data_IF_215859283217
#
_entry.id   IF_215859283217
#
_cell.length_a   1.000
_cell.length_b   1.000
_cell.length_c   1.000
_cell.angle_alpha   90.00
_cell.angle_beta   90.00
_cell.angle_gamma   90.00
#
_symmetry.space_group_name_H-M   'P 1'
#
loop_
_entity.id
_entity.type
_entity.pdbx_description
1 polymer ?
#
# COMPACT_ATOMS: atom_id res chain seq x y z
N UNK A 1 -0.48 -13.51 -8.98
CA UNK A 1 0.14 -11.54 -8.62
C UNK A 1 -1.29 -11.59 -7.31
N UNK A 2 -1.73 -11.54 -7.08
CA UNK A 2 -2.72 -11.54 -6.07
C UNK A 2 -1.71 -11.88 -4.73
N UNK A 3 -1.82 -13.32 -4.76
CA UNK A 3 -1.07 -13.83 -3.68
C UNK A 3 0.58 -13.00 -3.63
N UNK A 4 1.03 -12.66 -4.20
CA UNK A 4 2.05 -11.82 -3.40
C UNK A 4 1.79 -10.30 -3.02
N UNK A 5 0.71 -9.90 -2.69
CA UNK A 5 0.26 -9.06 -1.87
C UNK A 5 0.54 -9.58 -0.38
N UNK A 6 1.07 -9.32 0.24
CA UNK A 6 1.44 -9.91 1.54
C UNK A 6 1.17 -8.89 2.96
N UNK A 7 0.73 -9.48 3.96
CA UNK A 7 0.66 -8.65 5.12
C UNK A 7 1.85 -8.92 5.95
N UNK A 8 2.77 -7.93 6.01
CA UNK A 8 3.53 -7.63 7.25
C UNK A 8 3.27 -7.34 8.71
N UNK A 9 4.21 -8.40 9.43
CA UNK A 9 3.61 -7.68 11.07
C UNK A 9 5.05 -7.18 11.49
N UNK A 10 5.13 -5.88 11.95
CA UNK A 10 6.18 -5.36 12.01
C UNK A 10 6.65 -5.44 13.82
N UNK A 11 7.26 -6.27 14.61
CA UNK A 11 7.37 -6.16 15.41
C UNK A 11 7.39 -4.98 16.61
N UNK A 12 6.01 -4.78 17.46
CA UNK A 12 5.94 -3.89 18.65
C UNK A 12 7.18 -3.77 19.84
N UNK A 13 7.36 -1.96 20.09
CA UNK A 13 8.31 -2.18 21.26
C UNK A 13 8.37 -1.12 21.84
N UNK A 14 7.33 -1.81 23.43
CA UNK A 14 7.06 -0.72 24.06
C UNK A 14 6.71 -0.82 25.64
N UNK A 15 6.66 -0.04 26.71
CA UNK A 15 6.22 0.00 27.62
C UNK A 15 5.16 0.57 28.05
N UNK A 16 4.77 0.62 29.52
CA UNK A 16 3.34 1.58 30.31
C UNK A 16 3.76 3.45 29.04
N UNK A 17 4.72 3.88 28.28
CA UNK A 17 4.78 4.94 27.98
C UNK A 17 4.37 4.94 26.52
N UNK A 18 4.18 3.74 25.87
CA UNK A 18 3.44 3.79 24.33
C UNK A 18 4.10 2.70 24.09
N UNK A 19 4.09 2.53 22.40
CA UNK A 19 4.71 1.74 21.28
C UNK A 19 5.26 2.19 20.40
N UNK A 20 6.72 1.36 19.99
CA UNK A 20 7.61 2.15 19.02
C UNK A 20 7.78 0.75 17.93
N UNK A 21 7.17 1.54 16.28
CA UNK A 21 7.48 0.23 15.50
C UNK A 21 8.51 0.81 14.71
N UNK A 22 9.53 -0.55 14.15
CA UNK A 22 10.76 0.39 13.24
C UNK A 22 10.27 -0.56 12.13
N UNK A 23 10.98 0.63 10.77
CA UNK A 23 10.95 -0.08 9.53
C UNK A 23 11.54 0.14 8.90
N UNK A 24 13.14 -0.87 8.40
CA UNK A 24 13.86 -0.12 7.85
C UNK A 24 14.03 -1.23 6.36
N UNK A 25 13.81 -0.08 5.35
CA UNK A 25 14.64 -1.09 4.04
C UNK A 25 15.44 -2.00 3.98
N UNK A 26 15.35 -2.66 2.93
CA UNK A 26 15.86 -4.39 2.59
C UNK A 26 16.08 -4.74 4.06
N UNK A 27 15.36 -4.62 5.77
CA UNK A 27 15.30 -5.55 6.10
C UNK A 27 13.97 -5.94 7.17
N UNK A 28 12.83 -4.97 7.21
CA UNK A 28 11.73 -5.32 7.36
C UNK A 28 10.89 -5.49 6.77
N UNK A 29 11.01 -4.73 5.02
CA UNK A 29 10.43 -4.92 3.59
C UNK A 29 11.34 -5.27 2.85
N UNK A 30 11.38 -5.58 1.61
CA UNK A 30 11.48 -6.01 0.51
C UNK A 30 12.70 -5.37 -0.15
N UNK A 31 12.25 -4.13 0.13
CA UNK A 31 13.17 -2.99 -0.86
C UNK A 31 13.64 -1.91 -0.12
N UNK A 32 14.65 -1.26 -1.06
CA UNK A 32 15.23 0.46 -0.45
C UNK A 32 13.88 1.18 -0.73
N UNK A 33 13.90 2.17 0.66
CA UNK A 33 12.78 3.53 0.62
C UNK A 33 13.37 4.20 0.03
N UNK A 34 13.25 4.74 -1.29
CA UNK A 34 13.51 5.75 -1.92
C UNK A 34 12.35 7.06 -1.77
N UNK A 35 11.18 6.58 -1.23
CA UNK A 35 9.95 7.87 -0.67
C UNK A 35 8.56 7.52 -0.22
N UNK A 36 8.43 8.04 0.96
CA UNK A 36 7.69 8.08 1.68
C UNK A 36 6.71 9.39 1.31
N UNK A 37 5.42 9.06 1.68
CA UNK A 37 4.65 9.48 1.24
C UNK A 37 3.23 9.43 2.32
N UNK A 38 2.13 10.62 2.59
CA UNK A 38 0.90 9.65 3.86
C UNK A 38 -0.35 10.21 3.28
N UNK A 39 -1.15 9.76 3.50
CA UNK A 39 -2.57 10.28 3.34
C UNK A 39 -3.45 10.83 4.48
N UNK A 40 -4.52 11.41 4.43
CA UNK A 40 -4.97 12.30 5.42
C UNK A 40 -6.11 12.67 5.26
N UNK A 41 -7.35 13.00 6.32
CA UNK A 41 -8.04 13.90 5.71
C UNK A 41 -9.10 13.52 4.69
N UNK A 42 -8.99 12.25 4.28
CA UNK A 42 -10.19 11.20 3.26
C UNK A 42 -11.14 10.80 4.29
N UNK A 43 -12.16 11.13 3.63
CA UNK A 43 -13.62 10.90 3.85
C UNK A 43 -13.87 9.92 3.37
N UNK A 44 -15.08 9.12 4.19
CA UNK A 44 -15.20 7.55 4.03
C UNK A 44 -15.57 7.05 2.71
N UNK A 45 -16.05 8.34 2.06
CA UNK A 45 -16.55 7.64 0.85
C UNK A 45 -15.16 7.63 -0.49
N UNK A 46 -14.35 8.45 -0.41
CA UNK A 46 -13.11 8.56 -1.61
C UNK A 46 -13.45 7.31 -1.34
N UNK A 47 -12.30 7.19 -2.95
CA UNK A 47 -11.61 5.92 -3.30
C UNK A 47 -10.07 6.55 -4.00
N UNK A 48 -9.18 6.41 -3.79
CA UNK A 48 -8.00 6.77 -3.78
C UNK A 48 -7.35 5.93 -4.28
N UNK A 49 -5.87 6.09 -5.07
CA UNK A 49 -5.21 5.09 -5.89
C UNK A 49 -5.42 4.95 -7.39
N UNK A 50 -6.13 3.74 -7.82
CA UNK A 50 -6.79 3.31 -8.77
C UNK A 50 -6.03 3.51 -9.85
N UNK A 51 -5.33 2.82 -9.83
CA UNK A 51 -3.75 2.58 -10.45
C UNK A 51 -3.38 1.42 -10.12
N UNK A 52 -1.95 1.01 -11.01
CA UNK A 52 -0.81 0.35 -11.26
C UNK A 52 0.62 1.17 -11.56
N UNK A 53 1.80 0.13 -11.05
CA UNK A 53 3.09 1.27 -11.39
C UNK A 53 3.83 -0.16 -12.13
N UNK A 54 4.60 0.52 -13.16
CA UNK A 54 5.46 -0.50 -13.57
C UNK A 54 6.96 -0.85 -12.96
N UNK A 55 7.10 0.18 -11.90
CA UNK A 55 8.49 -0.02 -11.62
C UNK A 55 8.38 -0.31 -10.01
N UNK A 56 7.20 0.67 -8.95
CA UNK A 56 7.32 0.79 -7.82
C UNK A 56 6.65 -0.13 -6.87
N UNK A 57 7.41 -0.23 -5.97
CA UNK A 57 6.79 -1.56 -4.93
C UNK A 57 6.42 -0.82 -3.36
N UNK A 58 5.41 -1.32 -3.06
CA UNK A 58 5.00 -0.75 -1.87
C UNK A 58 4.83 -0.96 -0.68
N UNK A 59 5.12 -0.60 0.57
CA UNK A 59 4.40 -1.20 1.93
C UNK A 59 3.24 0.21 2.17
N UNK A 60 1.73 -0.14 2.73
CA UNK A 60 1.23 0.82 3.23
C UNK A 60 0.76 0.48 4.53
N UNK A 61 1.32 1.57 5.32
CA UNK A 61 0.74 0.98 6.80
C UNK A 61 -0.58 2.17 7.44
N UNK A 62 -1.93 1.83 7.90
CA UNK A 62 -2.42 2.71 8.56
C UNK A 62 -1.63 3.25 10.39
N UNK A 63 -1.11 4.38 10.14
CA UNK A 63 -0.51 4.50 11.82
C UNK A 63 -1.52 5.22 12.44
N UNK A 64 -2.89 5.53 11.49
CA UNK A 64 -3.43 5.79 12.75
C UNK A 64 -4.28 5.44 11.93
N UNK A 65 -5.29 5.38 13.09
CA UNK A 65 -6.82 4.49 12.02
C UNK A 65 -7.28 3.35 11.56
N UNK A 66 -7.94 3.23 10.43
CA UNK A 66 -8.13 2.28 9.63
C UNK A 66 -8.63 2.57 8.01
N UNK A 67 -8.11 1.67 7.05
CA UNK A 67 -8.59 1.83 6.07
C UNK A 67 -9.10 0.50 5.06
N UNK A 68 -9.03 0.64 4.36
CA UNK A 68 -9.35 -0.89 2.95
C UNK A 68 -8.24 -0.80 1.88
N UNK A 69 -7.60 -1.56 1.65
CA UNK A 69 -6.45 -1.87 0.04
C UNK A 69 -7.15 -2.97 -0.56
N UNK A 70 -7.80 -2.75 -1.57
CA UNK A 70 -8.32 -3.76 -2.60
C UNK A 70 -7.06 -3.74 -3.41
N UNK A 71 -6.92 -5.14 -3.79
CA UNK A 71 -5.84 -5.18 -4.87
C UNK A 71 -5.94 -5.95 -6.46
N UNK A 72 -6.04 -5.86 -7.30
CA UNK A 72 -6.62 -6.50 -8.46
C UNK A 72 -5.51 -6.65 -9.49
N UNK A 73 -5.09 -7.98 -9.91
CA UNK A 73 -4.43 -8.42 -11.10
C UNK A 73 -5.00 -8.36 -12.43
N UNK A 74 -5.79 -8.15 -12.66
CA UNK A 74 -6.30 -8.63 -13.75
C UNK A 74 -7.05 -9.88 -13.55
N UNK A 75 -7.02 -10.79 -13.30
CA UNK A 75 -7.36 -11.99 -12.89
C UNK A 75 -8.49 -12.02 -11.20
N UNK A 76 -7.55 -11.95 -10.28
CA UNK A 76 -8.34 -12.00 -8.86
C UNK A 76 -8.11 -10.45 -8.47
N UNK A 77 -9.10 -10.71 -7.60
CA UNK A 77 -9.00 -9.72 -6.45
C UNK A 77 -9.02 -10.01 -5.23
N UNK A 78 -8.21 -9.03 -4.05
CA UNK A 78 -8.11 -9.52 -2.82
C UNK A 78 -8.45 -7.68 -1.69
N UNK A 79 -9.11 -7.99 -0.89
CA UNK A 79 -9.04 -7.00 -0.14
C UNK A 79 -8.40 -7.15 1.99
N UNK A 80 -7.80 -6.13 1.65
CA UNK A 80 -7.22 -6.06 3.39
C UNK A 80 -7.69 -5.06 3.87
N UNK A 81 -7.78 -5.20 4.92
CA UNK A 81 -8.01 -4.07 6.09
C UNK A 81 -6.89 -3.85 6.43
N UNK A 82 -6.71 -2.75 6.89
CA UNK A 82 -5.46 -1.93 7.48
C UNK A 82 -6.10 -1.47 8.95
N UNK A 83 -5.82 -1.57 9.88
CA UNK A 83 -6.03 -1.40 10.99
C UNK A 83 -5.57 -1.52 12.27
N UNK A 84 -4.34 -1.76 12.04
CA UNK A 84 -3.72 -1.78 13.36
C UNK A 84 -1.91 -1.32 12.88
N UNK A 85 -1.52 0.12 13.76
CA UNK A 85 -0.27 0.42 13.09
C UNK A 85 0.69 -0.42 12.93
N UNK A 86 0.75 -1.62 13.54
CA UNK A 86 1.99 -2.87 13.51
C UNK A 86 2.21 -3.26 12.01
N UNK A 87 0.77 -3.17 11.35
CA UNK A 87 0.92 -4.09 10.07
C UNK A 87 0.81 -3.63 9.05
N UNK A 88 1.67 -4.10 7.69
CA UNK A 88 1.77 -3.14 6.95
C UNK A 88 1.04 -4.63 5.70
N UNK A 89 0.96 -3.89 4.62
CA UNK A 89 1.03 -4.28 3.45
C UNK A 89 1.40 -4.18 1.99
N UNK A 90 2.24 -5.52 1.84
CA UNK A 90 3.56 -5.43 0.03
C UNK A 90 2.57 -5.01 -0.34
N UNK A 91 2.95 -4.57 -1.56
CA UNK A 91 2.23 -4.42 -2.76
C UNK A 91 3.29 -4.57 -3.88
N UNK A 92 3.45 -5.65 -4.28
CA UNK A 92 4.57 -5.77 -5.34
C UNK A 92 4.26 -4.60 -6.50
N UNK A 93 5.00 -4.59 -7.82
CA UNK A 93 5.06 -3.81 -9.14
C UNK A 93 3.85 -4.82 -9.99
N UNK A 94 3.51 -3.79 -10.71
CA UNK A 94 2.14 -4.26 -11.42
C UNK A 94 0.45 -4.44 -11.32
N UNK A 95 0.39 -4.19 -9.89
CA UNK A 95 -0.72 -4.55 -8.90
C UNK A 95 -1.48 -3.16 -8.96
N UNK A 96 -2.91 -3.33 -9.25
CA UNK A 96 -3.98 -2.76 -9.40
C UNK A 96 -4.21 -2.03 -8.30
N UNK A 97 -4.30 -0.95 -7.57
CA UNK A 97 -4.82 -1.23 -6.17
C UNK A 97 -5.72 0.34 -6.02
N UNK A 98 -7.55 -0.26 -5.20
CA UNK A 98 -7.62 1.28 -4.83
C UNK A 98 -7.28 1.20 -3.12
N UNK A 99 -7.56 2.15 -2.56
CA UNK A 99 -7.07 2.53 -0.95
C UNK A 99 -9.09 3.29 -0.59
N UNK A 100 -9.51 2.91 0.06
CA UNK A 100 -10.92 3.43 1.03
C UNK A 100 -11.32 3.13 1.94
N UNK A 101 -12.68 3.69 2.40
CA UNK A 101 -13.24 3.48 3.43
C UNK A 101 -12.13 3.68 4.58
N UNK A 102 -11.95 5.12 4.50
CA UNK A 102 -10.85 5.62 5.25
C UNK A 102 -11.91 6.36 6.66
N UNK A 103 -11.23 5.50 7.56
CA UNK A 103 -11.82 5.83 9.22
C UNK A 103 -11.40 7.59 9.56
N UNK A 104 -12.06 8.43 9.96
CA UNK A 104 -11.98 9.75 10.21
C UNK A 104 -10.33 10.49 10.74
N UNK A 105 -10.04 9.92 11.68
CA UNK A 105 -8.85 9.46 12.22
C UNK A 105 -7.67 8.99 11.36
N UNK A 106 -7.81 8.45 9.91
CA UNK A 106 -7.12 7.62 9.05
C UNK A 106 -5.92 8.43 8.71
N UNK A 107 -4.24 7.54 8.99
CA UNK A 107 -3.03 8.04 8.65
C UNK A 107 -2.71 7.30 7.76
N UNK A 108 -2.37 6.77 6.51
CA UNK A 108 -2.10 6.15 5.68
C UNK A 108 -0.48 6.52 5.36
N UNK A 109 0.23 5.34 6.13
CA UNK A 109 1.45 5.61 5.61
C UNK A 109 2.13 4.87 4.72
N UNK A 110 2.97 5.68 3.31
CA UNK A 110 3.23 4.53 2.18
C UNK A 110 4.54 4.62 1.92
N UNK A 111 5.34 3.89 2.42
CA UNK A 111 6.59 3.40 1.59
C UNK A 111 6.99 2.62 0.16
N UNK A 112 7.71 3.78 -0.35
CA UNK A 112 8.33 3.20 -1.79
C UNK A 112 9.49 3.11 -2.73
N UNK A 113 9.44 2.27 -3.46
CA UNK A 113 10.94 1.35 -3.71
C UNK A 113 11.29 2.73 -4.34
N UNK A 114 10.93 3.47 -5.24
CA UNK A 114 11.07 4.04 -6.64
C UNK A 114 10.77 6.06 -6.21
N UNK A 115 11.79 6.85 -6.71
CA UNK A 115 11.11 8.24 -6.44
C UNK A 115 10.08 8.03 -7.20
N UNK A 116 9.48 9.46 -7.38
CA UNK A 116 8.28 9.92 -8.04
C UNK A 116 8.60 9.59 -9.83
N UNK A 117 7.81 9.13 -10.00
CA UNK A 117 7.92 9.23 -11.33
C UNK A 117 6.47 8.82 -12.36
N UNK A 118 5.74 10.01 -12.97
CA UNK A 118 4.52 10.12 -13.36
C UNK A 118 4.08 8.84 -14.28
N UNK A 119 5.78 8.88 -14.92
CA UNK A 119 4.97 7.98 -16.40
C UNK A 119 5.41 6.46 -16.47
N UNK A 120 5.59 6.27 -15.30
CA UNK A 120 4.99 4.54 -14.63
C UNK A 120 3.81 4.34 -14.11
N UNK A 121 3.22 5.41 -14.23
CA UNK A 121 1.61 5.15 -13.98
C UNK A 121 0.57 4.87 -14.98
N UNK A 122 0.20 3.50 -14.40
CA UNK A 122 -0.84 3.20 -15.16
C UNK A 122 -2.66 3.59 -14.52
N UNK A 123 -2.60 4.38 -15.16
CA UNK A 123 -4.00 4.99 -14.54
C UNK A 123 -6.12 4.52 -15.17
N UNK A 124 -5.54 3.83 -16.09
CA UNK A 124 -6.93 3.53 -17.20
C UNK A 124 -6.70 2.22 -16.85
N UNK A 125 -8.10 1.62 -16.13
CA UNK A 125 -7.89 0.07 -16.11
C UNK A 125 -7.87 -0.89 -17.32
N UNK A 126 -8.69 -0.62 -18.06
CA UNK A 126 -8.34 -1.47 -19.85
C UNK A 126 -7.26 -1.43 -20.31
N UNK A 127 -6.24 -0.22 -20.10
CA UNK A 127 -5.24 0.12 -20.11
C UNK A 127 -4.00 -1.02 -19.41
N UNK A 128 -4.61 -1.28 -18.15
CA UNK A 128 -4.20 -1.84 -17.16
C UNK A 128 -4.11 -3.29 -17.46
N UNK A 129 -5.44 -3.77 -18.30
CA UNK A 129 -5.98 -5.11 -18.51
C UNK A 129 -4.96 -5.48 -19.76
N UNK A 130 -4.99 -4.36 -20.58
CA UNK A 130 -4.19 -4.68 -22.09
C UNK A 130 -2.26 -5.18 -21.87
N UNK A 131 -1.90 -4.32 -20.57
CA UNK A 131 -0.67 -4.77 -20.01
C UNK A 131 -0.57 -6.20 -19.58
N UNK A 132 -1.60 -6.18 -18.59
CA UNK A 132 -1.38 -7.72 -17.95
C UNK A 132 -1.43 -8.83 -18.74
N UNK A 133 -2.13 -8.87 -20.21
CA UNK A 133 -2.72 -9.64 -20.90
C UNK A 133 -1.07 -9.91 -21.86
N UNK A 134 -0.08 -8.80 -22.04
CA UNK A 134 0.92 -9.36 -22.56
C UNK A 134 2.57 -9.54 -21.67
N UNK A 135 2.12 -9.78 -20.07
CA UNK A 135 3.09 -9.96 -19.61
C UNK A 135 3.08 -11.31 -19.81
#
# INVERSE_FOLDING_TARGET
MVEACKLIEFPQHGDERGHLVIVEGNQDIPFDIKRVFYIYGSDRDVIRGRHANYNSEFVLINVAGTSKVKVDDGTNQKVFNLDRPHIGIYLPKLVWKDMYDFSEDSVLLVLASEHYDNNEYIRDYEEYIKVMKNQ
#
